data_IF_477219964554
#
_entry.id   IF_477219964554
#
_cell.length_a   1.000
_cell.length_b   1.000
_cell.length_c   1.000
_cell.angle_alpha   90.00
_cell.angle_beta   90.00
_cell.angle_gamma   90.00
#
_symmetry.space_group_name_H-M   'P 1'
#
loop_
_entity.id
_entity.type
_entity.pdbx_description
1 polymer ?
#
# COMPACT_ATOMS: atom_id res chain seq x y z
N UNK A 1 7.45 19.03 15.70
CA UNK A 1 6.77 19.12 14.71
C UNK A 1 6.52 17.27 14.66
N UNK A 2 5.54 16.90 14.31
CA UNK A 2 5.56 15.60 13.89
C UNK A 2 5.02 15.06 12.65
N UNK A 3 5.93 14.53 12.04
CA UNK A 3 6.64 14.25 10.31
C UNK A 3 6.44 12.75 10.33
N UNK A 4 5.47 12.71 9.24
CA UNK A 4 5.09 11.21 9.25
C UNK A 4 5.79 10.59 7.70
N UNK A 5 6.74 9.88 7.12
CA UNK A 5 6.72 9.73 5.99
C UNK A 5 5.03 8.42 5.61
N UNK A 6 4.53 8.02 4.93
CA UNK A 6 3.24 7.66 4.62
C UNK A 6 3.49 6.52 3.51
N UNK A 7 5.11 6.68 2.87
CA UNK A 7 5.07 5.80 1.77
C UNK A 7 6.58 5.45 1.58
N UNK A 8 7.23 4.31 2.20
CA UNK A 8 8.30 3.94 1.75
C UNK A 8 8.38 2.36 1.83
N UNK A 9 9.75 1.77 1.09
CA UNK A 9 9.58 0.14 1.27
C UNK A 9 10.96 -0.43 1.98
N UNK A 10 10.86 -1.77 2.35
CA UNK A 10 11.98 -2.37 2.72
C UNK A 10 12.47 -3.73 1.83
N UNK A 11 13.79 -3.83 2.03
CA UNK A 11 14.03 -4.97 1.13
C UNK A 11 14.69 -4.37 -0.48
N UNK A 12 14.87 -5.79 -1.19
CA UNK A 12 15.46 -5.34 -2.17
C UNK A 12 14.86 -4.29 -3.16
N UNK A 13 15.61 -3.36 -3.54
CA UNK A 13 14.77 -1.87 -5.12
C UNK A 13 14.90 -2.90 -5.68
N UNK A 14 14.27 -1.76 -7.08
CA UNK A 14 14.71 -2.06 -8.44
C UNK A 14 15.67 -1.95 -8.85
N UNK A 15 16.86 -0.81 -7.92
CA UNK A 15 17.90 -1.01 -8.67
C UNK A 15 19.07 -2.00 -8.04
N UNK A 16 18.70 -2.70 -7.21
CA UNK A 16 19.48 -3.78 -6.37
C UNK A 16 20.60 -3.59 -5.14
N UNK A 17 19.88 -2.54 -4.37
CA UNK A 17 20.04 -1.94 -3.23
C UNK A 17 19.20 -2.63 -2.58
N UNK A 18 19.64 -3.01 -1.41
CA UNK A 18 18.79 -3.47 0.16
C UNK A 18 18.55 -2.52 1.01
N UNK A 19 17.55 -2.31 1.34
CA UNK A 19 16.67 -1.18 2.91
C UNK A 19 16.91 -2.30 3.66
N UNK A 20 17.46 -2.02 4.77
CA UNK A 20 17.14 -2.91 6.23
C UNK A 20 16.20 -1.97 7.45
N UNK A 21 15.88 -2.32 8.41
CA UNK A 21 14.65 -2.05 8.93
C UNK A 21 15.80 -0.36 10.15
N UNK A 22 16.57 -0.79 10.52
CA UNK A 22 17.83 -0.03 11.30
C UNK A 22 18.29 1.00 9.88
N UNK A 23 18.29 0.71 8.46
CA UNK A 23 19.20 1.74 7.68
C UNK A 23 17.92 2.85 8.04
N UNK A 24 16.77 2.01 7.73
CA UNK A 24 15.40 3.30 6.86
C UNK A 24 15.50 3.95 8.53
N UNK A 25 15.50 3.48 9.60
CA UNK A 25 14.81 3.96 10.82
C UNK A 25 16.46 4.88 11.31
N UNK A 26 17.24 4.84 10.80
CA UNK A 26 18.84 6.10 10.92
C UNK A 26 18.14 7.13 9.95
N UNK A 27 17.71 7.03 8.74
CA UNK A 27 17.45 7.52 7.91
C UNK A 27 16.47 8.51 8.54
N UNK A 28 15.18 8.28 8.88
CA UNK A 28 14.08 9.06 9.43
C UNK A 28 14.68 10.11 11.06
N UNK A 29 15.53 9.13 11.54
CA UNK A 29 16.34 10.16 12.37
C UNK A 29 16.94 11.26 12.47
N UNK A 30 17.73 10.91 10.97
CA UNK A 30 18.55 11.76 10.30
C UNK A 30 17.97 13.27 9.71
N UNK A 31 16.62 13.00 9.25
CA UNK A 31 15.56 13.89 8.77
C UNK A 31 14.63 14.50 10.00
N UNK A 32 14.78 14.09 11.06
CA UNK A 32 13.93 14.62 12.27
C UNK A 32 11.79 13.75 11.48
N UNK A 33 12.19 12.47 11.03
CA UNK A 33 10.64 12.21 10.62
C UNK A 33 10.53 10.97 11.37
N UNK A 34 9.19 11.14 11.94
CA UNK A 34 8.72 10.42 13.24
C UNK A 34 8.36 9.40 13.37
N UNK A 35 7.80 8.75 12.43
CA UNK A 35 7.15 7.43 11.63
C UNK A 35 6.75 7.67 9.83
N UNK A 36 6.50 6.61 9.68
CA UNK A 36 6.96 5.60 8.49
C UNK A 36 5.73 4.59 8.16
N UNK A 37 5.28 4.59 7.00
CA UNK A 37 4.43 4.00 6.95
C UNK A 37 5.38 2.88 5.60
N UNK A 38 5.00 1.74 5.75
CA UNK A 38 6.19 0.26 4.72
C UNK A 38 5.41 -0.47 4.05
N UNK A 39 5.26 -0.95 2.90
CA UNK A 39 5.42 -1.73 2.33
C UNK A 39 6.72 -2.75 2.00
N UNK A 40 6.90 -3.54 1.47
CA UNK A 40 7.92 -4.79 0.92
C UNK A 40 7.11 -5.14 -0.63
N UNK A 41 8.16 -4.83 -1.52
CA UNK A 41 7.77 -4.74 -2.75
C UNK A 41 8.15 -5.65 -3.51
N UNK A 42 9.75 -6.29 -3.19
CA UNK A 42 10.69 -7.37 -3.27
C UNK A 42 10.47 -8.94 -3.62
N UNK A 43 10.91 -9.48 -4.47
CA UNK A 43 10.58 -11.07 -4.29
C UNK A 43 9.11 -11.32 -5.01
N UNK A 44 8.80 -12.65 -5.09
CA UNK A 44 7.54 -13.39 -5.49
C UNK A 44 6.84 -13.13 -5.13
N UNK A 45 6.92 -13.82 -3.22
CA UNK A 45 5.80 -13.86 -2.55
C UNK A 45 5.12 -12.69 -1.52
N UNK A 46 3.87 -12.61 -1.75
CA UNK A 46 3.90 -11.68 -1.09
C UNK A 46 3.75 -12.16 0.72
N UNK A 47 3.31 -12.75 0.86
CA UNK A 47 3.33 -13.50 2.40
C UNK A 47 4.91 -13.31 2.67
N UNK A 48 5.94 -13.37 2.46
CA UNK A 48 6.93 -13.50 3.13
C UNK A 48 7.69 -11.79 2.93
N UNK A 49 7.18 -10.97 2.02
CA UNK A 49 7.40 -9.70 2.40
C UNK A 49 6.83 -8.86 3.32
N UNK A 50 5.41 -9.48 3.68
CA UNK A 50 4.06 -9.17 4.78
C UNK A 50 5.31 -9.29 6.33
N UNK A 51 5.41 -10.63 6.18
CA UNK A 51 6.81 -11.15 7.37
C UNK A 51 7.85 -10.62 7.49
N UNK A 52 8.21 -10.13 6.72
CA UNK A 52 9.72 -9.00 6.56
C UNK A 52 9.14 -7.60 7.36
N UNK A 53 7.83 -7.13 6.97
CA UNK A 53 7.26 -5.65 7.54
C UNK A 53 6.87 -6.09 8.60
N UNK A 54 5.98 -7.08 9.36
CA UNK A 54 5.81 -7.59 10.60
C UNK A 54 6.71 -7.51 11.71
N UNK A 55 7.90 -8.33 11.26
CA UNK A 55 9.07 -8.45 11.93
C UNK A 55 9.77 -7.28 12.24
N UNK A 56 9.59 -5.82 11.16
CA UNK A 56 10.12 -4.66 11.09
C UNK A 56 9.49 -3.38 12.18
N UNK A 57 7.92 -3.99 12.48
CA UNK A 57 7.24 -3.49 13.07
C UNK A 57 7.48 -3.58 14.78
N UNK A 58 7.51 -4.87 15.17
CA UNK A 58 8.22 -5.65 16.31
C UNK A 58 9.46 -4.83 16.76
N UNK A 59 10.28 -4.75 16.04
CA UNK A 59 11.73 -4.11 16.26
C UNK A 59 11.65 -2.50 16.47
N UNK A 60 10.79 -2.04 15.66
CA UNK A 60 10.55 -0.63 15.95
C UNK A 60 9.19 0.21 16.03
N UNK A 61 8.29 -0.39 17.19
CA UNK A 61 7.37 -0.55 17.62
C UNK A 61 6.84 1.20 17.49
N UNK A 62 6.14 1.92 17.20
CA UNK A 62 5.53 2.96 17.37
C UNK A 62 6.15 3.32 16.13
N UNK A 63 7.36 3.22 15.36
CA UNK A 63 7.80 4.45 14.16
C UNK A 63 7.86 3.80 13.18
N UNK A 64 7.48 2.12 12.76
CA UNK A 64 7.23 1.82 11.84
C UNK A 64 5.74 1.26 11.56
N UNK A 65 5.35 1.34 10.49
CA UNK A 65 3.58 1.24 10.27
C UNK A 65 3.76 0.47 9.32
N UNK A 66 2.95 -0.46 9.21
CA UNK A 66 2.83 -1.62 8.05
C UNK A 66 2.11 -1.31 7.16
N UNK A 67 1.77 -1.53 5.74
CA UNK A 67 1.28 -2.18 5.00
C UNK A 67 1.16 -3.46 4.12
N UNK A 68 0.38 -4.45 4.54
CA UNK A 68 0.11 -5.35 3.96
C UNK A 68 0.30 -5.46 2.70
N UNK A 69 0.81 -6.14 1.60
CA UNK A 69 1.35 -6.09 0.22
C UNK A 69 0.91 -7.43 -0.35
N UNK A 70 -0.73 -7.40 -0.99
CA UNK A 70 -1.51 -8.35 -1.24
C UNK A 70 -1.91 -8.64 -2.78
N UNK A 71 -1.89 -9.01 -3.45
CA UNK A 71 -1.88 -9.88 -4.88
C UNK A 71 -3.30 -10.61 -4.37
N UNK A 72 -4.54 -9.76 -5.42
CA UNK A 72 -5.76 -9.83 -5.42
C UNK A 72 -6.23 -11.02 -6.43
N UNK A 73 -5.08 -11.56 -7.49
CA UNK A 73 -4.61 -12.78 -8.05
C UNK A 73 -4.12 -14.33 -7.12
N UNK A 74 -3.97 -14.38 -6.03
CA UNK A 74 -3.83 -14.95 -5.17
C UNK A 74 -4.70 -15.35 -4.26
N UNK A 75 -5.00 -16.99 -4.73
CA UNK A 75 -6.27 -18.16 -3.99
C UNK A 75 -6.49 -17.45 -2.79
N UNK A 76 -5.39 -17.21 -1.83
CA UNK A 76 -5.17 -17.00 -0.05
C UNK A 76 -5.31 -15.73 0.11
N UNK A 77 -5.54 -14.62 -1.09
CA UNK A 77 -5.95 -12.92 -1.11
C UNK A 77 -6.37 -12.41 0.16
N UNK A 78 -7.78 -13.26 0.75
CA UNK A 78 -8.23 -13.30 2.33
C UNK A 78 -7.73 -13.57 3.10
N UNK A 79 -7.39 -14.20 3.06
CA UNK A 79 -6.46 -15.05 4.29
C UNK A 79 -5.54 -14.19 4.77
N UNK A 80 -4.74 -13.93 3.41
CA UNK A 80 -3.38 -12.73 3.99
C UNK A 80 -3.50 -11.77 4.35
N UNK A 81 -5.14 -11.14 3.90
CA UNK A 81 -5.61 -9.90 4.66
C UNK A 81 -5.70 -10.45 5.95
N UNK A 82 -6.69 -11.21 6.76
CA UNK A 82 -6.85 -11.87 7.82
C UNK A 82 -5.71 -11.73 8.34
N UNK A 83 -4.66 -12.50 8.23
CA UNK A 83 -3.24 -12.55 8.94
C UNK A 83 -2.79 -11.22 9.09
N UNK A 84 -2.40 -10.16 7.92
CA UNK A 84 -1.72 -9.24 7.83
C UNK A 84 -2.52 -8.13 8.91
N UNK A 85 -3.61 -7.96 8.97
CA UNK A 85 -5.04 -7.05 9.59
C UNK A 85 -5.27 -7.66 10.72
N UNK A 86 -5.41 -8.71 11.15
CA UNK A 86 -6.15 -9.53 12.15
C UNK A 86 -5.03 -10.01 13.13
N UNK A 87 -4.04 -10.92 12.62
CA UNK A 87 -3.26 -11.41 13.51
C UNK A 87 -1.62 -10.68 13.49
N UNK A 88 -1.00 -9.76 12.88
CA UNK A 88 -0.26 -9.02 12.90
C UNK A 88 -0.55 -7.44 13.01
N UNK A 89 -1.95 -7.45 12.84
CA UNK A 89 -2.07 -6.11 13.47
C UNK A 89 -1.53 -4.29 12.41
N UNK A 90 -1.44 -4.73 11.27
CA UNK A 90 -0.92 -4.01 10.43
C UNK A 90 -1.64 -2.50 10.12
N UNK A 91 -1.30 -1.48 9.75
CA UNK A 91 -2.29 -0.13 9.59
C UNK A 91 -3.11 -0.38 8.63
N UNK A 92 -2.55 -1.37 7.25
CA UNK A 92 -3.37 -0.51 6.17
C UNK A 92 -2.69 -1.88 5.15
N UNK A 93 -3.33 -1.74 4.03
CA UNK A 93 -2.94 -2.81 2.92
C UNK A 93 -2.54 -1.79 1.53
N UNK A 94 -1.53 -2.66 1.11
CA UNK A 94 -1.05 -2.16 -0.46
C UNK A 94 -1.15 -2.64 -1.68
N UNK A 95 -1.79 -1.82 -2.92
CA UNK A 95 -1.94 -3.06 -3.78
C UNK A 95 -0.82 -2.24 -4.80
N UNK A 96 -0.72 -2.99 -5.73
CA UNK A 96 -0.03 -2.66 -7.02
C UNK A 96 0.04 -3.39 -8.08
N UNK A 97 -1.19 -2.99 -9.19
CA UNK A 97 -1.35 -3.53 -10.01
C UNK A 97 -0.58 -3.84 -11.01
N UNK A 98 0.13 -3.23 -11.52
CA UNK A 98 0.97 -2.55 -12.22
C UNK A 98 2.39 -4.06 -11.92
N UNK A 99 2.29 -3.89 -10.52
CA UNK A 99 3.65 -5.14 -10.30
C UNK A 99 2.68 -6.55 -10.39
N UNK A 100 1.56 -6.50 -10.27
CA UNK A 100 1.18 -7.72 -10.10
C UNK A 100 0.44 -8.22 -11.54
N UNK A 101 0.66 -7.53 -12.14
CA UNK A 101 -0.05 -7.39 -13.91
C UNK A 101 -1.82 -7.75 -13.67
N UNK A 102 -2.32 -6.75 -13.14
CA UNK A 102 -3.54 -7.07 -13.18
C UNK A 102 -4.46 -5.41 -13.58
N UNK A 103 -5.90 -5.50 -13.93
CA UNK A 103 -6.46 -4.36 -13.83
C UNK A 103 -7.69 -4.27 -12.96
N UNK A 104 -7.67 -3.43 -11.84
CA UNK A 104 -8.56 -3.26 -11.72
C UNK A 104 -10.01 -3.43 -11.38
N UNK A 105 -10.79 -3.09 -12.50
CA UNK A 105 -11.88 -2.78 -12.65
C UNK A 105 -12.02 -4.40 -13.84
N UNK A 106 -10.91 -5.26 -14.15
CA UNK A 106 -11.04 -6.71 -14.53
C UNK A 106 -11.11 -7.50 -13.50
N UNK A 107 -10.67 -7.41 -12.31
CA UNK A 107 -10.39 -8.30 -11.04
C UNK A 107 -11.86 -8.07 -10.14
N UNK A 108 -12.40 -9.18 -10.61
CA UNK A 108 -13.39 -9.25 -9.36
C UNK A 108 -13.39 -9.31 -8.38
N UNK A 109 -12.17 -10.33 -7.72
CA UNK A 109 -11.84 -10.69 -6.46
C UNK A 109 -11.36 -9.25 -5.50
N UNK A 110 -11.43 -8.63 -6.00
CA UNK A 110 -11.00 -6.98 -5.24
C UNK A 110 -11.99 -6.92 -4.45
N UNK A 111 -13.36 -7.02 -5.26
CA UNK A 111 -14.57 -6.75 -4.47
C UNK A 111 -14.85 -7.58 -3.06
N UNK A 112 -14.31 -8.80 -3.04
CA UNK A 112 -14.41 -9.49 -1.99
C UNK A 112 -12.93 -9.09 -0.67
N UNK A 113 -12.26 -8.63 -1.16
CA UNK A 113 -10.92 -8.43 -0.67
C UNK A 113 -11.61 -7.01 0.07
N UNK A 114 -11.78 -5.83 -0.86
CA UNK A 114 -12.48 -4.63 -0.51
C UNK A 114 -13.16 -4.75 0.31
N UNK A 115 -14.11 -5.71 0.85
CA UNK A 115 -15.26 -6.18 1.46
C UNK A 115 -14.16 -6.90 3.01
N UNK A 116 -13.68 -7.18 3.25
CA UNK A 116 -12.77 -8.00 4.10
C UNK A 116 -12.00 -6.62 4.56
N UNK A 117 -11.38 -6.01 4.16
CA UNK A 117 -10.26 -5.05 4.78
C UNK A 117 -11.31 -3.93 5.20
N UNK A 118 -12.55 -3.25 4.88
CA UNK A 118 -13.87 -3.02 5.62
C UNK A 118 -13.83 -3.01 7.30
N UNK A 119 -13.66 -4.39 7.09
CA UNK A 119 -14.45 -4.88 8.84
C UNK A 119 -12.99 -4.77 9.72
N UNK A 120 -12.02 -3.95 9.10
CA UNK A 120 -10.41 -3.70 10.26
C UNK A 120 -10.83 -2.23 9.80
N UNK A 121 -10.92 -1.33 9.10
CA UNK A 121 -11.34 0.46 9.28
C UNK A 121 -9.85 0.39 8.96
N UNK A 122 -9.14 0.21 8.37
CA UNK A 122 -7.62 0.62 8.09
C UNK A 122 -7.43 1.42 6.42
N UNK A 123 -6.47 2.04 6.01
CA UNK A 123 -6.37 2.63 4.77
C UNK A 123 -5.62 1.56 4.14
N UNK A 124 -6.27 2.08 2.62
CA UNK A 124 -5.87 0.85 1.56
C UNK A 124 -4.54 2.21 0.77
N UNK A 125 -3.86 1.61 0.65
CA UNK A 125 -2.99 2.23 -0.34
C UNK A 125 -2.44 1.85 -2.02
N UNK A 126 -2.60 2.34 -3.30
CA UNK A 126 -2.64 2.10 -4.02
C UNK A 126 -1.61 2.80 -4.60
N UNK A 127 -0.61 1.98 -5.54
CA UNK A 127 -0.16 2.32 -6.68
C UNK A 127 -0.55 2.94 -7.74
N UNK A 128 -0.18 4.27 -8.54
CA UNK A 128 -1.29 5.10 -8.87
C UNK A 128 -0.13 6.12 -9.91
N UNK A 129 -0.12 5.65 -11.61
CA UNK A 129 0.28 6.60 -12.62
C UNK A 129 1.46 5.62 -13.05
N UNK A 130 0.86 4.22 -13.06
CA UNK A 130 2.00 3.58 -14.48
C UNK A 130 1.09 2.99 -15.64
N UNK A 131 0.94 3.23 -16.37
CA UNK A 131 -0.29 2.53 -17.84
C UNK A 131 0.32 1.43 -17.86
N UNK A 132 -0.86 0.12 -18.33
CA UNK A 132 -1.79 0.56 -18.84
C UNK A 132 -2.68 0.11 -16.94
N UNK A 133 -2.22 -0.18 -16.29
CA UNK A 133 -2.56 -1.08 -15.05
C UNK A 133 -3.01 -0.08 -14.09
N UNK A 134 -2.01 0.57 -13.98
CA UNK A 134 -2.20 1.17 -12.34
C UNK A 134 -3.05 2.76 -12.94
N UNK A 135 -4.17 2.98 -13.45
CA UNK A 135 -4.56 4.23 -13.67
C UNK A 135 -5.05 5.15 -12.64
N UNK A 136 -4.94 5.69 -12.34
CA UNK A 136 -6.11 6.76 -11.24
C UNK A 136 -7.64 6.45 -11.39
N UNK A 137 -7.87 6.42 -12.74
CA UNK A 137 -9.81 6.33 -13.18
C UNK A 137 -10.50 4.95 -12.40
N UNK A 138 -9.29 3.69 -12.57
CA UNK A 138 -9.61 2.43 -11.93
C UNK A 138 -9.96 2.38 -10.47
N UNK A 139 -8.88 2.87 -9.70
CA UNK A 139 -8.87 2.85 -8.71
C UNK A 139 -9.78 4.10 -7.84
N UNK A 140 -9.88 5.54 -8.57
CA UNK A 140 -11.23 5.95 -8.31
C UNK A 140 -12.71 5.25 -8.04
N UNK A 141 -13.05 4.51 -9.25
CA UNK A 141 -14.21 3.70 -9.06
C UNK A 141 -14.16 2.93 -7.78
N UNK A 142 -13.31 2.06 -7.51
CA UNK A 142 -13.07 2.05 -5.88
C UNK A 142 -13.34 3.02 -4.99
N UNK A 143 -12.74 3.58 -4.76
CA UNK A 143 -12.87 4.78 -4.06
C UNK A 143 -14.06 5.18 -3.26
N UNK A 144 -15.10 5.29 -5.09
CA UNK A 144 -16.51 5.58 -4.78
C UNK A 144 -17.20 4.64 -4.37
N UNK A 145 -16.93 3.20 -4.68
CA UNK A 145 -17.31 1.61 -4.35
C UNK A 145 -17.75 1.93 -2.72
N UNK A 146 -16.33 2.15 -2.44
CA UNK A 146 -16.17 2.19 -1.07
C UNK A 146 -15.90 3.46 -0.31
N UNK A 147 -16.76 4.31 0.10
CA UNK A 147 -16.55 5.49 0.83
C UNK A 147 -16.23 5.64 1.89
N UNK A 148 -16.42 4.43 2.83
CA UNK A 148 -15.95 4.35 3.89
C UNK A 148 -14.52 3.91 3.94
N UNK A 149 -13.75 3.74 3.35
CA UNK A 149 -12.44 3.01 3.07
C UNK A 149 -11.55 4.27 2.63
N UNK A 150 -10.50 4.66 3.41
CA UNK A 150 -9.40 5.44 2.83
C UNK A 150 -8.35 5.15 1.40
N UNK A 151 -8.36 5.63 0.93
CA UNK A 151 -7.18 5.40 -0.12
C UNK A 151 -6.03 6.42 -0.19
N UNK A 152 -4.95 5.91 -0.43
CA UNK A 152 -3.52 6.30 -0.82
C UNK A 152 -3.66 6.26 -2.04
N UNK A 153 -3.43 7.40 -2.74
CA UNK A 153 -3.38 7.19 -4.13
C UNK A 153 -1.34 7.57 -4.22
N UNK A 154 -0.85 6.81 -4.21
CA UNK A 154 0.63 6.76 -4.49
C UNK A 154 1.11 7.24 -5.43
N UNK A 155 2.57 8.69 -5.60
CA UNK A 155 2.85 9.39 -6.80
C UNK A 155 1.62 10.19 -7.24
N UNK A 156 0.67 10.31 -7.00
CA UNK A 156 -0.36 10.97 -7.61
C UNK A 156 -0.64 10.89 -9.47
N UNK A 157 -0.54 10.01 -9.88
CA UNK A 157 -0.98 9.84 -11.19
C UNK A 157 0.57 9.71 -12.05
N UNK A 158 2.10 10.17 -11.41
CA UNK A 158 2.83 10.12 -11.91
C UNK A 158 3.30 10.77 -12.90
N UNK A 159 4.39 10.68 -13.90
CA UNK A 159 4.21 11.49 -15.29
C UNK A 159 3.27 11.17 -16.17
N UNK A 160 2.51 10.57 -16.29
CA UNK A 160 1.74 9.84 -17.05
C UNK A 160 0.52 10.23 -17.36
N UNK A 161 -0.30 10.33 -15.73
CA UNK A 161 -1.27 10.73 -15.38
C UNK A 161 -1.15 12.65 -15.00
N UNK A 162 -0.52 13.13 -14.44
CA UNK A 162 0.17 14.63 -13.99
C UNK A 162 -1.82 15.44 -13.27
N UNK A 163 -2.44 16.05 -13.70
CA UNK A 163 -3.33 17.32 -13.23
C UNK A 163 -4.49 15.97 -13.92
N UNK A 164 -4.75 15.32 -14.69
CA UNK A 164 -5.51 14.32 -14.84
C UNK A 164 -5.93 13.17 -13.96
N UNK A 165 -5.03 13.14 -12.84
CA UNK A 165 -5.26 12.10 -11.91
C UNK A 165 -5.93 12.86 -10.62
N UNK A 166 -5.72 13.87 -10.46
CA UNK A 166 -6.78 15.15 -9.27
C UNK A 166 -7.81 15.44 -10.09
N UNK A 167 -7.76 15.57 -11.60
CA UNK A 167 -9.40 15.78 -11.87
C UNK A 167 -10.32 14.34 -11.36
N UNK A 168 -9.20 12.93 -11.56
CA UNK A 168 -10.47 11.84 -11.12
C UNK A 168 -10.90 11.47 -9.85
N UNK A 169 -10.35 11.90 -9.04
CA UNK A 169 -10.54 12.09 -7.62
C UNK A 169 -10.91 13.34 -6.75
N UNK A 170 -10.82 14.87 -7.76
CA UNK A 170 -11.74 15.74 -7.29
C UNK A 170 -12.88 16.06 -6.41
N UNK A 171 -14.03 14.77 -6.54
CA UNK A 171 -14.83 15.19 -6.07
C UNK A 171 -14.77 13.72 -4.25
N UNK A 172 -14.21 13.21 -4.56
CA UNK A 172 -13.88 12.05 -3.47
C UNK A 172 -12.78 12.58 -2.44
N UNK A 173 -13.46 12.39 -0.78
CA UNK A 173 -13.29 12.53 -0.02
C UNK A 173 -12.95 11.78 1.15
N UNK A 174 -12.64 10.41 0.65
CA UNK A 174 -11.83 9.35 0.86
C UNK A 174 -10.35 9.12 0.06
N UNK A 175 -10.03 9.86 -0.79
CA UNK A 175 -9.19 9.73 -1.84
C UNK A 175 -7.97 10.93 -1.02
N UNK A 176 -6.28 10.53 -0.60
CA UNK A 176 -5.49 11.32 -0.26
C UNK A 176 -4.19 11.07 -1.29
#
# INVERSE_FOLDING_TARGET
MLIYDIHSHLGKTSSGDENSPEDLVNDLKAYGISKVGISSLSGISTRAQNDLVHRAMEAFPGVIKGYAFINPKAPDAIDEVNRCLGDYGMDGVKFHSWKHGYYPDNTPALNDIFAEIRKYGVHVQTHVGTAPFSTPYTWAEYARKFPDINFLFTHIGYYEFGLSAIEAVKDLKNVW
#
